data_IF_600278577333
#
_entry.id   IF_600278577333
#
_cell.length_a   1.000
_cell.length_b   1.000
_cell.length_c   1.000
_cell.angle_alpha   90.00
_cell.angle_beta   90.00
_cell.angle_gamma   90.00
#
_symmetry.space_group_name_H-M   'P 1'
#
loop_
_entity.id
_entity.type
_entity.pdbx_description
1 polymer ?
#
# COMPACT_ATOMS: atom_id res chain seq x y z
N UNK A 1 0.96 24.91 -46.84
CA UNK A 1 2.40 24.37 -46.54
C UNK A 1 2.61 23.82 -44.93
N UNK A 2 2.45 22.61 -44.19
CA UNK A 2 2.44 22.15 -43.28
C UNK A 2 4.13 21.90 -42.68
N UNK A 3 4.29 21.97 -41.46
CA UNK A 3 5.16 21.27 -40.60
C UNK A 3 5.90 22.04 -39.56
N UNK A 4 6.49 21.98 -38.26
CA UNK A 4 5.92 21.22 -37.68
C UNK A 4 6.70 21.21 -36.32
N UNK A 5 5.69 21.45 -35.11
CA UNK A 5 6.64 21.76 -33.69
C UNK A 5 7.27 20.47 -33.40
N UNK A 6 8.74 20.31 -33.55
CA UNK A 6 9.87 19.15 -33.14
C UNK A 6 9.80 19.86 -30.97
N UNK A 7 9.16 18.48 -30.80
CA UNK A 7 9.60 17.93 -29.37
C UNK A 7 10.96 17.96 -28.57
N UNK A 8 11.30 19.10 -27.90
CA UNK A 8 12.76 18.03 -27.84
C UNK A 8 12.80 17.01 -26.86
N UNK A 9 12.98 16.35 -27.88
CA UNK A 9 13.38 14.68 -26.37
C UNK A 9 14.63 14.60 -25.60
N UNK A 10 14.91 15.78 -24.62
CA UNK A 10 16.32 15.45 -23.86
C UNK A 10 17.29 14.02 -23.88
N UNK A 11 17.57 13.60 -24.81
CA UNK A 11 18.00 12.26 -24.81
C UNK A 11 19.92 12.11 -23.86
N UNK A 12 19.43 12.24 -22.68
CA UNK A 12 20.82 11.52 -22.02
C UNK A 12 21.68 10.18 -22.05
N UNK A 13 22.24 10.07 -23.05
CA UNK A 13 23.18 8.84 -23.49
C UNK A 13 24.43 8.86 -22.44
N UNK A 14 24.36 7.81 -21.44
CA UNK A 14 25.92 7.57 -20.69
C UNK A 14 26.78 7.01 -21.25
N UNK A 15 28.09 7.78 -21.56
CA UNK A 15 29.54 7.12 -22.41
C UNK A 15 30.22 6.41 -20.83
N UNK A 16 30.17 5.36 -20.90
CA UNK A 16 31.26 4.32 -20.50
C UNK A 16 31.34 2.89 -20.94
N UNK A 17 32.56 2.61 -21.84
CA UNK A 17 32.44 0.98 -22.38
C UNK A 17 33.71 0.70 -20.71
N UNK A 18 32.92 0.15 -20.08
CA UNK A 18 33.77 -1.37 -19.66
C UNK A 18 33.00 -2.03 -18.65
N UNK A 19 32.57 -3.15 -18.94
CA UNK A 19 32.12 -4.30 -18.05
C UNK A 19 32.13 -3.86 -16.45
N UNK A 20 30.58 -3.94 -16.05
CA UNK A 20 30.13 -4.66 -14.62
C UNK A 20 28.95 -4.05 -14.58
N UNK A 21 27.57 -4.41 -15.54
CA UNK A 21 26.34 -4.05 -15.35
C UNK A 21 25.96 -4.77 -13.82
N UNK A 22 26.16 -3.58 -13.19
CA UNK A 22 25.51 -3.77 -11.59
C UNK A 22 24.14 -3.05 -11.77
N UNK A 23 23.09 -4.64 -11.64
CA UNK A 23 22.02 -4.17 -11.43
C UNK A 23 21.61 -3.47 -10.02
N UNK A 24 21.83 -2.01 -10.39
CA UNK A 24 20.79 -1.30 -9.58
C UNK A 24 19.57 -1.62 -9.53
N UNK A 25 19.43 -2.71 -8.94
CA UNK A 25 17.67 -2.69 -8.21
C UNK A 25 17.83 -1.82 -7.07
N UNK A 26 17.61 -0.53 -6.99
CA UNK A 26 17.21 0.39 -5.95
C UNK A 26 16.59 -0.69 -4.89
N UNK A 27 17.86 -0.89 -3.84
CA UNK A 27 17.59 -1.28 -2.54
C UNK A 27 17.14 -0.38 -2.25
N UNK A 28 14.89 -0.66 -1.85
CA UNK A 28 14.11 -0.04 -1.87
C UNK A 28 13.99 0.24 -0.31
N UNK A 29 14.58 1.62 0.05
CA UNK A 29 14.79 2.20 1.32
C UNK A 29 13.11 1.77 1.98
N UNK A 30 13.07 0.46 2.04
CA UNK A 30 11.66 0.45 2.62
C UNK A 30 11.14 1.31 3.92
N UNK A 31 12.28 1.40 4.98
CA UNK A 31 12.12 2.22 6.01
C UNK A 31 11.45 3.74 5.36
N UNK A 32 12.46 4.06 4.94
CA UNK A 32 11.61 5.59 4.54
C UNK A 32 10.03 5.48 4.23
N UNK A 33 10.03 5.19 3.31
CA UNK A 33 8.46 4.56 2.98
C UNK A 33 7.70 4.30 3.52
N UNK A 34 7.83 3.61 4.74
CA UNK A 34 6.81 3.18 5.85
C UNK A 34 6.63 4.32 6.63
N UNK A 35 7.83 5.29 7.28
CA UNK A 35 7.34 6.14 8.01
C UNK A 35 6.69 7.50 6.77
N UNK A 36 7.33 8.00 5.79
CA UNK A 36 5.98 9.31 4.93
C UNK A 36 4.72 8.30 5.01
N UNK A 37 4.49 7.44 4.21
CA UNK A 37 3.04 6.75 4.43
C UNK A 37 2.60 6.92 5.86
N UNK A 38 2.95 6.50 7.00
CA UNK A 38 2.41 6.44 8.45
C UNK A 38 2.19 7.94 8.81
N UNK A 39 2.96 8.72 8.55
CA UNK A 39 2.77 10.43 8.00
C UNK A 39 1.58 10.75 7.72
N UNK A 40 1.58 10.29 6.60
CA UNK A 40 0.61 10.80 5.64
C UNK A 40 -0.65 10.53 5.57
N UNK A 41 -0.67 8.94 6.17
CA UNK A 41 -2.11 8.33 6.37
C UNK A 41 -3.45 9.31 7.05
N UNK A 42 -2.95 9.73 7.50
CA UNK A 42 -4.15 10.86 8.71
C UNK A 42 -5.09 11.40 7.92
N UNK A 43 -4.00 11.89 6.88
CA UNK A 43 -4.55 13.07 5.68
C UNK A 43 -5.28 12.51 4.25
N UNK A 44 -4.73 11.40 4.29
CA UNK A 44 -5.47 10.73 3.03
C UNK A 44 -6.60 10.21 3.63
N UNK A 45 -7.05 9.49 4.81
CA UNK A 45 -8.26 8.95 5.38
C UNK A 45 -9.04 9.88 5.78
N UNK A 46 -8.82 11.17 6.25
CA UNK A 46 -9.88 12.00 6.73
C UNK A 46 -10.14 13.11 5.35
N UNK A 47 -9.92 12.02 4.12
CA UNK A 47 -10.47 12.91 2.83
C UNK A 47 -12.21 12.11 2.93
N UNK A 48 -12.84 11.18 3.54
CA UNK A 48 -13.72 10.49 3.08
C UNK A 48 -14.36 10.50 5.27
N UNK A 49 -15.79 10.56 4.60
CA UNK A 49 -16.57 10.41 6.00
C UNK A 49 -16.90 8.81 5.80
N UNK A 50 -17.38 8.51 4.67
CA UNK A 50 -17.97 6.76 4.64
C UNK A 50 -16.62 5.28 4.99
N UNK A 51 -16.86 5.06 5.84
CA UNK A 51 -16.23 4.06 6.39
C UNK A 51 -15.44 3.50 5.11
N UNK A 52 -16.67 2.55 4.48
CA UNK A 52 -16.39 1.87 3.09
C UNK A 52 -15.04 2.29 2.38
N UNK A 53 -15.18 3.68 2.50
CA UNK A 53 -14.20 4.54 1.72
C UNK A 53 -12.76 4.54 2.41
N UNK A 54 -13.43 5.04 3.49
CA UNK A 54 -12.01 5.13 4.33
C UNK A 54 -11.01 3.52 4.45
N UNK A 55 -11.73 2.73 4.48
CA UNK A 55 -10.66 1.47 4.51
C UNK A 55 -10.24 1.02 3.05
N UNK A 56 -10.92 1.20 2.02
CA UNK A 56 -10.37 1.04 0.50
C UNK A 56 -9.11 1.83 0.09
N UNK A 57 -9.32 3.38 1.14
CA UNK A 57 -7.86 3.89 1.00
C UNK A 57 -6.82 3.60 1.67
N UNK A 58 -7.65 2.95 2.85
CA UNK A 58 -6.45 2.21 4.12
C UNK A 58 -5.52 1.47 3.66
N UNK A 59 -6.34 0.37 2.86
CA UNK A 59 -5.85 -0.76 1.89
C UNK A 59 -5.24 -0.04 0.95
N UNK A 60 -5.18 1.01 0.05
CA UNK A 60 -4.28 1.42 -1.20
C UNK A 60 -3.10 1.79 -0.45
N UNK A 61 -3.22 2.42 0.79
CA UNK A 61 -1.84 3.11 1.07
C UNK A 61 -0.92 1.57 1.69
N UNK A 62 -1.62 1.16 2.76
CA UNK A 62 -0.66 0.03 3.61
C UNK A 62 -0.11 -0.98 2.78
N UNK A 63 -0.80 -1.46 1.00
CA UNK A 63 -0.53 -2.26 0.35
C UNK A 63 0.88 -1.76 -0.68
N UNK A 64 1.71 -0.24 -0.39
CA UNK A 64 2.78 0.06 -0.81
C UNK A 64 4.00 -0.20 0.00
N UNK A 65 3.51 -0.35 1.31
CA UNK A 65 4.69 -0.64 2.34
C UNK A 65 4.69 -2.01 2.90
N UNK A 66 3.52 -2.85 3.30
CA UNK A 66 3.51 -4.08 3.68
C UNK A 66 2.67 -4.82 2.94
N UNK A 67 3.31 -5.62 3.02
CA UNK A 67 3.29 -7.51 2.05
C UNK A 67 2.25 -8.17 2.41
N UNK A 68 1.30 -8.33 2.13
CA UNK A 68 0.05 -9.33 2.51
C UNK A 68 -0.37 -9.97 1.27
N UNK A 69 -1.17 -11.33 1.07
CA UNK A 69 -2.33 -11.73 0.43
C UNK A 69 -3.18 -11.59 0.39
N UNK A 70 -4.03 -11.24 1.31
CA UNK A 70 -5.55 -10.72 1.37
C UNK A 70 -5.66 -9.77 2.89
N UNK A 71 -6.16 -9.00 2.68
CA UNK A 71 -7.08 -7.32 3.24
C UNK A 71 -8.70 -8.07 3.29
N UNK A 72 -9.23 -8.16 4.54
CA UNK A 72 -10.75 -8.31 4.38
C UNK A 72 -11.05 -7.63 6.02
N UNK A 73 -11.73 -6.92 5.63
CA UNK A 73 -13.05 -5.93 6.32
C UNK A 73 -14.29 -6.39 6.60
N UNK A 74 -14.65 -6.23 8.20
CA UNK A 74 -15.93 -6.75 8.14
C UNK A 74 -16.83 -6.07 9.17
N UNK A 75 -18.38 -5.59 8.91
CA UNK A 75 -18.65 -4.72 9.84
C UNK A 75 -19.38 -5.94 10.07
N UNK A 76 -20.04 -6.80 11.08
CA UNK A 76 -21.20 -7.91 11.54
C UNK A 76 -22.37 -7.01 11.69
N UNK A 77 -22.68 -6.01 12.19
CA UNK A 77 -24.10 -5.01 11.92
C UNK A 77 -24.51 -4.21 11.00
N UNK A 78 -23.80 -4.29 9.66
CA UNK A 78 -24.22 -3.78 8.61
C UNK A 78 -24.41 -4.21 7.42
N UNK A 79 -23.52 -6.00 7.32
CA UNK A 79 -23.20 -6.76 6.40
C UNK A 79 -22.25 -5.88 5.45
N UNK A 80 -21.72 -4.89 5.95
CA UNK A 80 -20.60 -4.35 4.99
C UNK A 80 -19.09 -5.54 5.17
N UNK A 81 -18.77 -5.59 3.83
CA UNK A 81 -17.50 -6.80 3.81
C UNK A 81 -16.76 -6.17 2.45
N UNK A 82 -15.81 -6.31 3.02
CA UNK A 82 -14.69 -5.31 1.93
C UNK A 82 -13.42 -6.09 1.73
N UNK A 83 -13.34 -7.16 0.43
CA UNK A 83 -12.21 -7.77 0.39
C UNK A 83 -11.49 -7.79 -0.83
N UNK A 84 -10.07 -7.58 -0.84
CA UNK A 84 -8.91 -7.82 -1.22
C UNK A 84 -8.04 -8.72 -1.69
N UNK A 85 -7.64 -9.20 -2.68
CA UNK A 85 -6.53 -10.22 -2.62
C UNK A 85 -7.38 -11.96 -2.47
N UNK A 86 -6.61 -13.03 -1.94
CA UNK A 86 -6.53 -14.14 -1.95
C UNK A 86 -6.17 -14.51 -0.83
N UNK A 87 -7.38 -15.34 0.49
CA UNK A 87 -6.90 -15.54 1.73
C UNK A 87 -5.62 -16.82 1.67
N UNK A 88 -5.24 -16.57 2.64
CA UNK A 88 -3.62 -17.58 2.97
C UNK A 88 -3.68 -18.15 4.40
N UNK A 89 -2.54 -18.44 4.74
CA UNK A 89 -2.40 -19.36 5.88
C UNK A 89 -2.70 -18.76 7.29
N UNK A 90 -1.84 -17.91 7.13
CA UNK A 90 -1.59 -17.14 8.11
C UNK A 90 -2.37 -15.70 8.22
N UNK A 91 -3.13 -15.08 9.61
CA UNK A 91 -3.61 -14.37 9.77
C UNK A 91 -3.41 -13.55 11.10
N UNK A 92 -3.68 -12.11 10.93
CA UNK A 92 -3.26 -11.07 11.83
C UNK A 92 -4.81 -9.97 11.52
N UNK A 93 -5.65 -10.37 12.41
CA UNK A 93 -6.71 -9.70 13.13
C UNK A 93 -7.09 -8.40 13.81
N UNK A 94 -7.00 -7.26 13.82
CA UNK A 94 -7.31 -6.76 14.36
C UNK A 94 -8.86 -5.91 14.83
N UNK A 95 -9.26 -5.49 15.45
CA UNK A 95 -10.38 -4.59 16.02
C UNK A 95 -10.57 -3.61 15.58
N UNK A 96 -10.94 -2.76 14.61
CA UNK A 96 -11.08 -1.48 14.38
C UNK A 96 -12.18 -0.67 15.53
N UNK A 97 -12.28 0.10 15.94
CA UNK A 97 -12.81 1.05 17.06
C UNK A 97 -11.98 2.77 17.27
N UNK A 98 -13.48 3.45 17.13
CA UNK A 98 -13.49 4.67 17.51
C UNK A 98 -14.03 5.48 18.54
N UNK A 99 -13.68 6.48 19.69
CA UNK A 99 -14.43 6.70 20.73
C UNK A 99 -15.20 5.53 21.61
N UNK A 100 -14.64 4.38 21.81
CA UNK A 100 -14.97 3.04 22.04
C UNK A 100 -16.25 2.40 21.66
N UNK A 101 -16.36 3.23 20.25
CA UNK A 101 -17.23 2.19 19.47
C UNK A 101 -16.26 1.47 18.51
N UNK A 102 -17.14 0.28 18.64
CA UNK A 102 -16.52 -0.75 17.47
C UNK A 102 -17.10 -0.37 16.12
N UNK A 103 -16.35 -0.38 14.62
CA UNK A 103 -16.28 0.09 13.92
C UNK A 103 -16.60 -1.36 12.66
N UNK A 104 -15.76 -2.84 13.36
CA UNK A 104 -15.52 -3.62 12.37
C UNK A 104 -14.46 -4.28 13.04
N UNK A 105 -13.68 -5.21 11.87
CA UNK A 105 -13.05 -6.28 12.01
C UNK A 105 -11.76 -6.12 10.75
N UNK A 106 -10.95 -6.18 10.98
CA UNK A 106 -9.49 -5.82 10.04
C UNK A 106 -8.98 -7.44 10.11
N UNK A 107 -8.72 -8.06 9.14
CA UNK A 107 -8.14 -9.34 8.69
C UNK A 107 -6.81 -9.41 7.74
N UNK A 108 -6.00 -8.94 7.77
CA UNK A 108 -4.72 -9.44 6.88
C UNK A 108 -4.24 -11.01 6.48
N UNK A 109 -4.33 -11.49 5.54
CA UNK A 109 -3.34 -12.65 5.45
C UNK A 109 -2.40 -12.82 4.73
N UNK A 110 -1.54 -13.75 4.63
CA UNK A 110 -0.30 -13.84 4.09
C UNK A 110 0.29 -15.27 3.94
N UNK A 111 0.91 -15.83 3.38
CA UNK A 111 2.17 -17.35 2.82
C UNK A 111 3.33 -17.53 3.75
N UNK A 112 3.73 -16.22 4.23
CA UNK A 112 4.52 -16.60 5.67
C UNK A 112 3.74 -16.17 6.71
N UNK A 113 4.49 -16.61 7.88
CA UNK A 113 3.85 -15.86 9.58
C UNK A 113 4.37 -14.29 9.20
N UNK A 114 3.93 -13.83 9.85
CA UNK A 114 4.06 -12.04 10.25
C UNK A 114 5.17 -12.44 11.44
N UNK A 115 5.94 -11.41 11.43
CA UNK A 115 6.68 -11.77 12.36
C UNK A 115 6.51 -10.72 13.30
N UNK A 116 7.39 -10.46 14.18
CA UNK A 116 7.40 -9.43 15.60
C UNK A 116 7.23 -7.88 15.31
N UNK A 117 7.87 -7.73 14.04
CA UNK A 117 8.52 -6.26 12.82
C UNK A 117 6.93 -5.56 12.44
N UNK A 118 6.54 -7.24 12.15
CA UNK A 118 5.29 -6.67 10.93
C UNK A 118 3.69 -6.26 11.83
N UNK A 119 4.18 -6.55 13.54
CA UNK A 119 2.88 -6.04 14.20
C UNK A 119 3.02 -5.10 14.97
#
# INVERSE_FOLDING_TARGET
MKNQLHAETAKLSLVGKHSHAVNFSPAKDDNHDLEYIAARLPAVLQTSLNLDDVIVLFHKEISKVFDFDSFHYQQQGVQCDISFGSRSHHACNYRLEMNNVWLGELTLTRRSKFDDADL
#
